data_IF_734648185657
#
_entry.id   IF_734648185657
#
_cell.length_a   1.000
_cell.length_b   1.000
_cell.length_c   1.000
_cell.angle_alpha   90.00
_cell.angle_beta   90.00
_cell.angle_gamma   90.00
#
_symmetry.space_group_name_H-M   'P 1'
#
loop_
_entity.id
_entity.type
_entity.pdbx_description
1 polymer ?
#
# COMPACT_ATOMS: atom_id res chain seq x y z
N UNK A 1 -1.84 1.51 8.90
CA UNK A 1 -0.78 2.80 7.84
C UNK A 1 -1.36 1.86 6.53
N UNK A 2 -1.19 0.87 6.11
CA UNK A 2 -1.26 0.38 4.35
C UNK A 2 -3.13 0.19 4.38
N UNK A 3 -3.92 0.16 4.99
CA UNK A 3 -5.24 1.14 5.13
C UNK A 3 -5.60 2.19 4.52
N UNK A 4 -4.54 3.16 4.79
CA UNK A 4 -4.91 4.73 4.55
C UNK A 4 -3.96 4.21 2.96
N UNK A 5 -3.03 4.15 2.38
CA UNK A 5 -2.44 4.33 1.04
C UNK A 5 -4.01 3.87 0.33
N UNK A 6 -4.49 2.51 0.49
CA UNK A 6 -5.52 1.74 -0.58
C UNK A 6 -6.96 3.13 0.19
N UNK A 7 -7.27 3.53 1.07
CA UNK A 7 -8.43 4.60 0.93
C UNK A 7 -8.32 5.65 0.55
N UNK A 8 -6.76 6.62 0.10
CA UNK A 8 -6.47 7.17 -0.86
C UNK A 8 -6.89 7.07 -2.17
N UNK A 9 -6.24 5.74 -2.65
CA UNK A 9 -5.99 5.46 -3.77
C UNK A 9 -7.71 5.33 -4.02
N UNK A 10 -8.56 4.34 -3.49
CA UNK A 10 -10.08 4.41 -3.92
C UNK A 10 -10.70 6.02 -3.74
N UNK A 11 -10.47 7.09 -2.98
CA UNK A 11 -10.82 8.31 -2.95
C UNK A 11 -10.61 9.09 -4.56
N UNK A 12 -9.24 8.62 -4.76
CA UNK A 12 -9.09 9.71 -6.19
C UNK A 12 -9.57 8.68 -7.43
N UNK A 13 -9.92 7.45 -7.54
CA UNK A 13 -10.35 6.53 -8.24
C UNK A 13 -11.88 6.60 -8.64
N UNK A 14 -12.77 6.92 -7.58
CA UNK A 14 -13.93 7.51 -6.76
C UNK A 14 -14.22 9.01 -7.99
N UNK A 15 -13.33 9.66 -7.38
CA UNK A 15 -13.39 11.17 -7.97
C UNK A 15 -13.01 11.32 -9.31
N UNK A 16 -12.72 10.46 -10.53
CA UNK A 16 -12.68 10.03 -11.66
C UNK A 16 -13.57 9.09 -12.26
N UNK A 17 -14.55 8.94 -11.40
CA UNK A 17 -15.94 7.99 -11.61
C UNK A 17 -15.86 6.51 -11.40
N UNK A 18 -14.60 5.60 -11.20
CA UNK A 18 -14.79 4.84 -10.20
C UNK A 18 -15.60 3.78 -9.42
N UNK A 19 -15.68 3.22 -9.33
CA UNK A 19 -16.78 2.32 -8.13
C UNK A 19 -16.59 1.37 -7.39
N UNK A 20 -16.59 1.79 -6.39
CA UNK A 20 -15.42 1.01 -5.60
C UNK A 20 -16.20 -1.23 -5.28
N UNK A 21 -15.09 -2.39 -5.25
CA UNK A 21 -15.62 -3.37 -5.37
C UNK A 21 -14.97 -3.83 -3.80
N UNK A 22 -16.27 -3.72 -2.84
CA UNK A 22 -15.24 -3.77 -1.42
C UNK A 22 -14.65 -5.60 -0.68
N UNK A 23 -13.59 -5.40 -0.58
CA UNK A 23 -13.08 -6.43 -0.02
C UNK A 23 -12.75 -5.73 1.14
N UNK A 24 -13.73 -7.30 2.07
CA UNK A 24 -13.95 -7.10 3.45
C UNK A 24 -12.52 -7.89 3.91
N UNK A 25 -11.80 -7.58 4.37
CA UNK A 25 -10.71 -8.26 5.58
C UNK A 25 -11.37 -9.39 6.63
N UNK A 26 -10.57 -10.72 6.10
CA UNK A 26 -11.36 -11.70 7.32
C UNK A 26 -10.29 -12.49 7.01
N UNK A 27 -10.03 -13.44 8.31
CA UNK A 27 -9.06 -14.39 8.53
C UNK A 27 -9.68 -15.67 7.33
N UNK A 28 -8.90 -16.09 6.57
CA UNK A 28 -8.71 -17.22 5.84
C UNK A 28 -8.37 -18.56 6.52
N UNK A 29 -8.57 -19.43 6.76
CA UNK A 29 -8.53 -20.71 7.34
C UNK A 29 -8.11 -21.95 5.82
N UNK A 30 -7.09 -22.48 5.76
CA UNK A 30 -6.90 -23.22 4.41
C UNK A 30 -7.92 -24.10 4.39
N UNK A 31 -8.92 -24.49 4.70
CA UNK A 31 -10.14 -25.15 4.07
C UNK A 31 -10.78 -24.43 3.76
N UNK A 32 -11.00 -23.31 2.89
CA UNK A 32 -11.46 -22.31 2.70
C UNK A 32 -11.83 -22.13 1.34
N UNK A 33 -11.25 -22.57 0.81
CA UNK A 33 -10.94 -22.46 -0.55
C UNK A 33 -12.25 -22.46 -1.28
N UNK A 34 -13.48 -23.14 -1.40
CA UNK A 34 -14.77 -23.03 -1.68
C UNK A 34 -15.34 -21.89 -1.66
N UNK A 35 -14.96 -21.56 -0.08
CA UNK A 35 -16.03 -20.05 0.16
C UNK A 35 -15.18 -19.21 -0.35
N UNK A 36 -13.94 -18.84 -0.58
CA UNK A 36 -13.33 -17.51 -1.08
C UNK A 36 -14.06 -17.30 -2.97
N UNK A 37 -14.05 -18.80 -3.86
CA UNK A 37 -14.62 -18.74 -5.18
C UNK A 37 -16.31 -18.13 -4.92
N UNK A 38 -17.07 -18.38 -3.42
CA UNK A 38 -18.39 -17.96 -3.72
C UNK A 38 -18.59 -16.81 -3.16
N UNK A 39 -17.54 -16.29 -2.15
CA UNK A 39 -17.78 -14.78 -1.98
C UNK A 39 -16.91 -13.94 -2.98
N UNK A 40 -16.24 -14.00 -4.07
CA UNK A 40 -15.37 -13.49 -4.57
C UNK A 40 -16.37 -13.37 -6.14
N UNK A 41 -17.49 -14.52 -6.18
CA UNK A 41 -18.95 -14.46 -7.04
C UNK A 41 -19.77 -12.85 -6.46
N UNK A 42 -20.12 -12.74 -5.06
CA UNK A 42 -21.06 -11.55 -4.65
C UNK A 42 -20.23 -10.66 -5.55
N UNK A 43 -18.64 -10.10 -5.17
CA UNK A 43 -17.82 -9.48 -4.89
C UNK A 43 -18.20 -9.08 -6.40
N UNK A 44 -17.98 -9.39 -7.51
CA UNK A 44 -18.15 -9.40 -9.34
C UNK A 44 -18.91 -9.39 -9.72
N UNK A 45 -20.05 -10.09 -8.96
CA UNK A 45 -21.54 -9.64 -9.87
C UNK A 45 -21.62 -8.68 -10.28
N UNK A 46 -21.28 -7.16 -9.97
CA UNK A 46 -21.56 -6.23 -10.98
C UNK A 46 -20.86 -5.61 -11.71
N UNK A 47 -19.60 -6.53 -12.26
CA UNK A 47 -19.07 -6.72 -13.80
C UNK A 47 -19.69 -6.64 -14.68
N UNK A 48 -19.63 -5.70 -15.46
CA UNK A 48 -20.07 -5.66 -17.09
C UNK A 48 -18.91 -6.30 -17.91
N UNK A 49 -19.68 -6.47 -19.37
CA UNK A 49 -18.71 -6.81 -20.17
C UNK A 49 -17.69 -5.56 -20.65
N UNK A 50 -16.55 -6.11 -20.91
CA UNK A 50 -15.32 -4.59 -20.98
C UNK A 50 -15.01 -4.36 -19.75
N UNK A 51 -15.64 -3.82 -18.73
CA UNK A 51 -14.96 -3.10 -17.65
C UNK A 51 -13.79 -3.85 -17.52
N UNK A 52 -13.36 -2.46 -16.84
CA UNK A 52 -11.55 -2.17 -16.37
C UNK A 52 -11.85 -2.22 -14.71
N UNK A 53 -11.19 -2.87 -14.27
CA UNK A 53 -10.70 -3.10 -12.96
C UNK A 53 -9.44 -2.82 -12.29
N UNK A 54 -9.15 -2.29 -11.42
CA UNK A 54 -8.56 -1.79 -10.52
C UNK A 54 -7.93 -2.59 -9.46
N UNK A 55 -7.20 -3.49 -9.19
CA UNK A 55 -7.30 -4.01 -8.31
C UNK A 55 -5.43 -3.60 -6.81
N UNK A 56 -5.98 -2.84 -6.16
CA UNK A 56 -4.87 -2.70 -5.21
C UNK A 56 -4.15 -3.81 -4.42
N UNK A 57 -2.82 -3.95 -4.84
CA UNK A 57 -2.32 -4.96 -4.30
C UNK A 57 -1.02 -4.75 -3.50
N UNK A 58 -0.80 -5.75 -2.31
CA UNK A 58 -2.08 -6.62 -2.09
C UNK A 58 -2.87 -6.36 -1.68
N UNK A 59 -3.83 -7.14 -0.90
CA UNK A 59 -4.93 -7.13 -0.28
C UNK A 59 -4.87 -7.12 0.85
N UNK A 60 -4.13 -7.72 1.19
CA UNK A 60 -3.77 -7.90 2.94
C UNK A 60 -4.31 -9.36 3.49
N UNK A 61 -5.11 -9.76 2.87
CA UNK A 61 -6.14 -10.78 3.11
C UNK A 61 -5.39 -12.34 2.62
N UNK A 62 -4.14 -12.46 1.85
CA UNK A 62 -3.52 -13.37 1.88
C UNK A 62 -3.11 -13.48 0.30
N UNK A 63 -1.94 -14.32 0.07
CA UNK A 63 -1.72 -14.59 -1.44
C UNK A 63 -2.50 -15.39 -2.22
N UNK A 64 -2.86 -16.38 -1.74
CA UNK A 64 -3.87 -17.31 -2.46
C UNK A 64 -5.17 -17.10 -3.10
N UNK A 65 -5.61 -15.78 -1.57
CA UNK A 65 -6.58 -14.93 -2.34
C UNK A 65 -6.73 -13.54 -3.10
N UNK A 66 -5.65 -13.16 -3.32
CA UNK A 66 -5.24 -11.86 -4.26
C UNK A 66 -4.91 -13.05 -5.64
N UNK A 67 -4.42 -14.26 -5.77
CA UNK A 67 -4.79 -14.69 -6.74
C UNK A 67 -5.58 -15.83 -7.37
N UNK A 68 -6.58 -15.94 -6.55
CA UNK A 68 -7.96 -16.41 -6.46
C UNK A 68 -8.95 -14.91 -7.29
N UNK A 69 -8.87 -13.69 -6.55
CA UNK A 69 -9.45 -12.46 -7.02
C UNK A 69 -9.16 -12.36 -8.67
N UNK A 70 -8.04 -12.53 -8.30
CA UNK A 70 -7.64 -12.66 -9.94
C UNK A 70 -7.63 -13.14 -11.02
N UNK A 71 -7.96 -14.29 -10.67
CA UNK A 71 -8.75 -15.33 -11.36
C UNK A 71 -9.85 -15.14 -11.84
N UNK A 72 -10.46 -14.99 -10.97
CA UNK A 72 -11.85 -14.76 -10.93
C UNK A 72 -12.23 -13.29 -12.26
N UNK A 73 -11.34 -12.29 -11.72
CA UNK A 73 -11.81 -11.55 -12.59
C UNK A 73 -11.20 -11.38 -14.32
N UNK A 74 -10.07 -12.32 -14.37
CA UNK A 74 -9.98 -13.11 -15.93
C UNK A 74 -10.28 -14.20 -16.06
N UNK A 75 -11.32 -14.71 -15.92
CA UNK A 75 -12.53 -15.70 -16.09
C UNK A 75 -13.47 -14.78 -16.48
N UNK A 76 -13.91 -13.43 -16.55
CA UNK A 76 -14.74 -12.58 -17.33
C UNK A 76 -14.26 -12.58 -18.68
N UNK A 77 -14.95 -12.41 -19.56
CA UNK A 77 -14.82 -12.24 -20.70
C UNK A 77 -14.92 -11.09 -21.10
N UNK A 78 -13.07 -10.03 -21.49
CA UNK A 78 -12.76 -8.77 -22.04
C UNK A 78 -12.80 -7.95 -20.85
N UNK A 79 -13.06 -8.60 -19.58
CA UNK A 79 -12.04 -7.67 -18.71
C UNK A 79 -11.27 -7.36 -18.33
N UNK A 80 -10.48 -5.84 -18.65
CA UNK A 80 -9.31 -5.46 -17.95
C UNK A 80 -9.17 -5.59 -16.91
N UNK A 81 -7.78 -5.70 -16.49
CA UNK A 81 -7.22 -6.06 -14.96
C UNK A 81 -5.62 -5.21 -14.89
N UNK A 82 -6.21 -3.89 -14.44
CA UNK A 82 -4.70 -3.04 -13.86
C UNK A 82 -4.16 -3.65 -12.15
N UNK A 83 -3.36 -3.84 -12.38
CA UNK A 83 -2.96 -4.40 -10.88
C UNK A 83 -1.80 -2.67 -10.61
N UNK A 84 -2.62 -2.08 -9.28
CA UNK A 84 -1.79 -1.17 -8.68
C UNK A 84 -1.00 -1.65 -7.70
N UNK A 85 0.52 -1.62 -7.65
CA UNK A 85 1.08 -2.52 -6.68
C UNK A 85 1.76 -1.45 -5.84
N UNK A 86 1.61 -1.44 -4.75
CA UNK A 86 1.48 -0.61 -3.43
C UNK A 86 2.81 -1.33 -2.37
N UNK A 87 2.75 -2.47 -2.32
CA UNK A 87 4.17 -3.50 -1.60
C UNK A 87 3.74 -5.03 -2.37
N UNK A 88 5.10 -5.38 -2.07
CA UNK A 88 5.27 -6.95 -2.59
C UNK A 88 5.68 -7.40 -1.58
N UNK A 89 4.87 -8.54 -0.42
CA UNK A 89 5.13 -8.94 0.82
C UNK A 89 6.69 -9.76 0.64
N UNK A 90 7.71 -10.57 -0.17
CA UNK A 90 8.98 -11.00 0.12
C UNK A 90 9.64 -9.56 0.41
N UNK A 91 8.93 -8.25 -0.24
CA UNK A 91 10.38 -7.07 -0.11
C UNK A 91 10.19 -6.90 1.32
N UNK A 92 8.16 -6.49 1.93
CA UNK A 92 8.47 -5.90 3.22
C UNK A 92 8.72 -7.24 4.62
N UNK A 93 8.54 -8.61 4.25
CA UNK A 93 8.94 -9.11 5.53
C UNK A 93 9.75 -10.82 5.44
N UNK A 94 10.55 -10.12 3.97
CA UNK A 94 11.68 -11.44 4.33
C UNK A 94 11.17 -12.92 4.22
N UNK A 95 10.27 -12.94 3.35
CA UNK A 95 9.05 -14.18 3.02
C UNK A 95 10.10 -15.00 2.58
N UNK A 96 9.37 -16.58 2.11
CA UNK A 96 10.04 -17.56 1.07
C UNK A 96 9.90 -17.39 -0.09
N UNK A 97 10.80 -17.29 -1.07
CA UNK A 97 10.70 -17.55 -2.17
C UNK A 97 9.13 -18.21 -2.96
N UNK A 98 8.90 -19.12 -2.23
CA UNK A 98 7.47 -19.37 -2.64
C UNK A 98 6.28 -18.53 -2.52
N UNK A 99 6.35 -17.25 -1.89
CA UNK A 99 5.62 -15.96 -1.77
C UNK A 99 5.77 -15.58 -3.03
N UNK A 100 7.01 -14.99 -3.01
CA UNK A 100 7.22 -14.28 -4.74
C UNK A 100 6.89 -14.82 -5.42
N UNK A 101 6.65 -16.18 -5.82
CA UNK A 101 7.24 -16.90 -7.07
C UNK A 101 5.03 -17.32 -7.18
N UNK A 102 4.32 -16.92 -6.14
CA UNK A 102 2.59 -16.58 -6.25
C UNK A 102 2.07 -15.34 -6.83
N UNK A 103 3.20 -14.30 -5.72
CA UNK A 103 3.12 -13.10 -6.54
C UNK A 103 3.15 -12.45 -7.90
N UNK A 104 4.37 -12.92 -8.27
CA UNK A 104 4.43 -13.10 -9.47
C UNK A 104 4.03 -13.40 -10.65
N UNK A 105 3.25 -14.51 -10.29
CA UNK A 105 2.61 -15.19 -11.12
C UNK A 105 0.95 -14.86 -10.87
N UNK A 106 0.69 -13.96 -9.83
CA UNK A 106 -0.78 -13.01 -9.93
C UNK A 106 -0.31 -11.97 -10.68
N UNK A 107 0.85 -11.21 -10.69
CA UNK A 107 1.32 -10.23 -11.17
C UNK A 107 0.60 -10.41 -13.14
N UNK A 108 1.06 -11.52 -13.27
CA UNK A 108 1.27 -12.28 -14.82
C UNK A 108 0.27 -12.28 -15.47
N UNK A 109 -0.88 -11.89 -14.95
CA UNK A 109 -2.59 -12.12 -14.56
C UNK A 109 -2.61 -10.66 -15.19
N UNK A 110 -1.80 -9.45 -14.62
CA UNK A 110 -2.36 -8.39 -15.54
C UNK A 110 -2.35 -7.49 -16.58
N UNK A 111 -3.22 -6.71 -17.23
CA UNK A 111 -3.11 -6.34 -18.68
C UNK A 111 -2.33 -5.32 -18.27
N UNK A 112 -2.41 -4.58 -17.38
CA UNK A 112 -1.32 -3.68 -17.22
C UNK A 112 -1.08 -3.20 -15.15
N UNK A 113 0.75 -2.98 -15.03
CA UNK A 113 0.83 -2.39 -13.69
C UNK A 113 0.82 -1.21 -13.72
N UNK A 114 1.00 -1.00 -12.31
CA UNK A 114 1.36 0.38 -11.80
C UNK A 114 2.06 -0.04 -10.61
N UNK A 115 3.40 0.91 -10.54
CA UNK A 115 4.42 0.07 -9.53
C UNK A 115 5.07 1.85 -9.46
N UNK A 116 5.42 1.64 -8.07
CA UNK A 116 6.14 2.64 -7.30
C UNK A 116 7.28 3.22 -7.95
N UNK A 117 8.13 2.47 -8.49
CA UNK A 117 9.49 2.68 -9.12
C UNK A 117 9.95 1.83 -10.28
N UNK A 118 10.79 2.31 -10.85
CA UNK A 118 11.55 1.44 -12.07
C UNK A 118 12.54 0.75 -11.49
N UNK A 119 13.27 0.59 -10.07
CA UNK A 119 13.74 -0.55 -8.91
C UNK A 119 12.97 -1.72 -8.72
N UNK A 120 11.72 -1.58 -8.40
CA UNK A 120 10.70 -2.67 -8.25
C UNK A 120 10.96 -3.16 -9.38
N UNK A 121 10.07 -2.48 -10.68
CA UNK A 121 10.16 -3.13 -12.03
C UNK A 121 11.01 -4.06 -11.96
N UNK A 122 12.16 -3.77 -12.21
CA UNK A 122 13.78 -4.08 -12.52
C UNK A 122 13.66 -5.92 -11.61
N UNK A 123 13.51 -5.50 -10.41
CA UNK A 123 13.46 -6.79 -9.62
C UNK A 123 12.43 -7.52 -9.61
N UNK A 124 10.79 -7.15 -10.01
CA UNK A 124 10.15 -8.18 -10.45
C UNK A 124 10.61 -9.13 -11.33
N UNK A 125 11.33 -8.04 -12.68
CA UNK A 125 11.63 -8.79 -14.21
C UNK A 125 12.62 -10.05 -13.85
N UNK A 126 13.22 -9.87 -12.94
CA UNK A 126 14.57 -10.55 -12.61
C UNK A 126 13.91 -12.04 -11.67
N UNK A 127 12.56 -11.56 -11.56
CA UNK A 127 12.11 -12.97 -10.90
C UNK A 127 11.00 -13.22 -11.62
N UNK A 128 11.02 -12.95 -12.69
CA UNK A 128 10.00 -13.95 -13.49
C UNK A 128 8.52 -13.14 -14.10
N UNK A 129 8.71 -11.97 -14.24
CA UNK A 129 7.46 -11.14 -13.89
C UNK A 129 7.59 -11.01 -16.00
N UNK A 130 6.34 -11.10 -16.58
CA UNK A 130 6.14 -11.06 -18.25
C UNK A 130 6.40 -9.74 -18.67
N UNK A 131 6.80 -9.62 -19.94
CA UNK A 131 6.98 -8.05 -20.75
C UNK A 131 5.46 -7.79 -20.19
N UNK A 132 4.88 -6.63 -20.21
CA UNK A 132 3.96 -5.79 -19.86
C UNK A 132 3.59 -4.20 -20.13
N UNK A 133 2.68 -3.60 -20.22
CA UNK A 133 2.75 -2.05 -20.44
C UNK A 133 2.97 -1.76 -18.79
N UNK A 134 3.83 -1.24 -18.09
CA UNK A 134 3.72 -0.51 -17.19
C UNK A 134 3.75 1.14 -16.62
N UNK A 135 3.04 1.80 -15.78
CA UNK A 135 3.41 3.27 -15.18
C UNK A 135 3.90 3.31 -14.24
N UNK A 136 4.58 4.06 -13.85
CA UNK A 136 5.86 4.49 -12.66
C UNK A 136 4.79 5.76 -11.88
N UNK A 137 4.21 4.75 -10.72
CA UNK A 137 4.09 6.15 -9.48
C UNK A 137 5.43 6.71 -8.72
N UNK A 138 5.94 7.16 -8.72
CA UNK A 138 7.25 7.51 -8.07
C UNK A 138 6.90 8.31 -6.95
N UNK A 139 5.98 9.45 -6.95
CA UNK A 139 5.52 9.79 -5.67
C UNK A 139 3.81 9.91 -5.45
N UNK A 140 3.71 10.07 -4.55
CA UNK A 140 2.48 10.01 -3.76
C UNK A 140 1.72 11.30 -3.96
N UNK A 141 0.92 12.05 -4.59
CA UNK A 141 -0.01 13.21 -4.26
C UNK A 141 -0.46 12.97 -3.45
N UNK A 142 -0.99 13.70 -2.02
CA UNK A 142 -2.15 13.45 -1.15
C UNK A 142 -3.26 14.07 -1.37
N UNK A 143 -4.21 13.74 -1.56
CA UNK A 143 -5.81 14.59 -1.71
C UNK A 143 -5.85 15.26 -0.11
N UNK A 144 -5.62 16.67 0.35
CA UNK A 144 -5.50 17.32 1.37
C UNK A 144 -6.97 18.39 1.40
N UNK A 145 -7.86 18.16 2.43
CA UNK A 145 -8.58 19.73 1.95
C UNK A 145 -8.17 20.75 3.55
N UNK A 146 -6.91 20.21 3.80
CA UNK A 146 -5.86 21.51 4.49
C UNK A 146 -5.36 22.36 3.95
N UNK A 147 -6.03 23.88 3.84
CA UNK A 147 -4.96 25.09 3.59
C UNK A 147 -3.89 24.79 4.50
N UNK A 148 -2.84 24.93 3.98
CA UNK A 148 -1.27 25.28 4.20
C UNK A 148 -1.61 26.84 4.53
N UNK A 149 -1.32 26.62 6.00
CA UNK A 149 -0.76 27.98 7.22
C UNK A 149 0.64 28.51 7.09
N UNK A 150 0.76 29.46 6.70
CA UNK A 150 2.24 30.27 6.30
C UNK A 150 3.08 29.75 8.24
N UNK A 151 3.40 29.20 8.45
CA UNK A 151 3.76 28.57 9.46
C UNK A 151 5.29 28.89 9.79
N UNK A 152 5.96 29.33 10.86
CA UNK A 152 7.14 30.27 10.83
C UNK A 152 8.11 28.71 10.68
N UNK A 153 9.13 28.34 9.64
CA UNK A 153 9.89 27.69 9.35
C UNK A 153 10.74 27.64 10.97
N UNK A 154 10.15 26.11 11.16
CA UNK A 154 11.52 25.43 12.85
C UNK A 154 11.95 24.92 12.12
N UNK A 155 13.28 24.64 12.62
CA UNK A 155 14.70 24.38 12.86
C UNK A 155 14.85 23.22 13.39
N UNK A 156 13.92 22.07 12.75
CA UNK A 156 14.17 20.65 13.27
C UNK A 156 13.21 20.25 12.00
N UNK A 157 13.89 18.42 11.93
CA UNK A 157 13.27 17.68 11.34
C UNK A 157 11.86 17.05 12.43
N UNK A 158 10.80 17.09 11.29
CA UNK A 158 9.43 15.95 11.73
C UNK A 158 9.80 15.11 10.95
N UNK A 159 9.41 13.81 11.69
CA UNK A 159 9.55 12.15 11.74
C UNK A 159 7.91 12.02 12.04
N UNK A 160 7.61 11.24 10.85
CA UNK A 160 6.19 10.51 11.52
C UNK A 160 6.27 8.96 10.64
N UNK A 161 6.74 8.36 12.08
CA UNK A 161 6.70 6.60 11.65
C UNK A 161 7.23 5.77 12.54
N UNK A 162 7.07 4.64 12.67
CA UNK A 162 7.57 4.01 13.77
C UNK A 162 9.10 3.74 13.72
N UNK A 163 9.60 4.19 15.65
CA UNK A 163 10.84 4.37 16.23
C UNK A 163 11.76 3.10 15.52
N UNK A 164 11.12 1.83 15.96
CA UNK A 164 12.05 1.19 15.73
C UNK A 164 12.46 0.41 14.79
N UNK A 165 11.83 0.77 13.58
CA UNK A 165 12.41 0.60 12.01
C UNK A 165 13.20 1.26 11.60
N UNK A 166 14.27 2.69 12.70
CA UNK A 166 14.70 3.41 12.43
C UNK A 166 15.87 3.81 13.46
N UNK A 167 16.94 2.50 13.18
CA UNK A 167 17.78 2.47 14.77
C UNK A 167 18.80 3.62 14.69
N UNK A 168 18.95 4.19 13.52
CA UNK A 168 19.86 6.04 13.86
C UNK A 168 19.12 6.77 14.26
N UNK A 169 17.48 6.38 14.76
CA UNK A 169 16.71 7.55 15.83
C UNK A 169 17.56 7.37 16.78
N UNK A 170 17.74 6.19 17.99
CA UNK A 170 18.31 6.20 18.35
C UNK A 170 19.49 6.35 19.22
N UNK A 171 20.57 6.73 17.91
CA UNK A 171 21.95 7.04 18.45
C UNK A 171 21.85 8.40 17.57
N UNK A 172 20.81 9.36 17.31
CA UNK A 172 21.13 10.56 16.76
C UNK A 172 21.01 11.43 17.84
N UNK A 173 22.34 12.40 17.81
CA UNK A 173 22.70 13.55 19.14
C UNK A 173 23.35 14.72 17.93
N UNK A 174 22.43 14.96 16.91
CA UNK A 174 22.46 16.03 15.65
C UNK A 174 22.61 17.57 16.26
N UNK A 175 22.62 18.47 16.09
CA UNK A 175 22.54 19.91 16.24
C UNK A 175 21.12 20.33 15.94
N UNK A 176 20.29 19.76 14.63
CA UNK A 176 18.93 19.92 14.42
C UNK A 176 18.30 19.00 14.89
N UNK A 177 17.65 19.24 15.96
CA UNK A 177 16.18 18.36 16.41
C UNK A 177 15.50 17.81 15.85
N UNK A 178 14.91 16.45 16.30
CA UNK A 178 14.33 15.31 15.70
C UNK A 178 12.93 15.50 16.42
N UNK A 179 11.89 15.50 15.92
CA UNK A 179 10.37 14.96 16.40
C UNK A 179 9.58 13.99 15.98
N UNK A 180 9.59 13.66 16.84
CA UNK A 180 9.33 12.02 16.69
C UNK A 180 7.45 11.63 16.73
N UNK A 181 6.59 11.44 15.84
CA UNK A 181 5.42 11.43 15.49
C UNK A 181 5.47 9.94 15.70
N UNK A 182 4.59 8.80 16.78
CA UNK A 182 4.29 7.83 16.99
C UNK A 182 3.73 7.31 17.81
N UNK A 183 2.51 6.66 17.95
CA UNK A 183 2.00 5.94 18.72
C UNK A 183 2.65 5.22 20.27
N UNK A 184 3.61 4.41 19.70
CA UNK A 184 4.59 4.17 21.05
C UNK A 184 5.30 4.82 21.30
N UNK A 185 5.90 5.08 22.38
CA UNK A 185 6.49 5.92 22.86
C UNK A 185 8.11 5.23 22.80
N UNK A 186 9.12 5.43 22.41
CA UNK A 186 10.45 4.87 22.56
C UNK A 186 11.14 4.86 23.79
N UNK A 187 12.07 4.20 24.13
CA UNK A 187 12.51 3.71 25.03
C UNK A 187 13.44 5.21 25.00
N UNK A 188 14.12 5.76 24.31
CA UNK A 188 14.77 6.93 24.22
C UNK A 188 14.04 8.40 25.35
N UNK A 189 14.57 8.64 25.78
CA UNK A 189 14.12 10.12 26.33
C UNK A 189 14.18 10.92 25.44
N UNK A 190 13.37 12.52 25.93
CA UNK A 190 13.79 13.28 24.91
C UNK A 190 15.08 14.42 25.27
N UNK A 191 15.58 14.45 24.84
CA UNK A 191 16.95 15.54 25.00
C UNK A 191 17.06 16.65 23.82
N UNK A 192 17.55 17.77 23.72
CA UNK A 192 17.77 18.64 22.84
C UNK A 192 18.11 18.24 21.32
N UNK A 193 17.80 17.05 20.98
CA UNK A 193 18.60 16.46 19.94
C UNK A 193 16.90 15.52 19.23
N UNK A 194 16.23 14.74 20.25
CA UNK A 194 15.39 14.30 20.13
C UNK A 194 14.06 14.76 21.19
N UNK A 195 12.97 14.60 20.57
CA UNK A 195 11.89 14.66 21.28
C UNK A 195 10.86 14.36 20.94
N UNK A 196 9.57 12.87 20.99
CA UNK A 196 8.71 12.55 21.13
C UNK A 196 7.78 13.75 21.46
N UNK A 197 6.58 13.44 20.80
CA UNK A 197 5.86 14.44 20.43
C UNK A 197 4.29 13.28 20.41
N UNK A 198 4.15 12.10 20.86
CA UNK A 198 3.18 11.44 20.60
C UNK A 198 2.08 10.94 19.28
N UNK A 199 1.25 10.46 19.55
CA UNK A 199 0.77 9.93 18.17
C UNK A 199 -0.62 10.99 17.64
N UNK A 200 -0.58 11.75 16.85
CA UNK A 200 -1.21 12.49 15.99
C UNK A 200 -2.22 11.67 14.40
N UNK A 201 -3.42 12.02 14.38
CA UNK A 201 -3.91 11.63 13.20
C UNK A 201 -3.54 12.84 11.91
N UNK A 202 -3.89 11.58 10.91
CA UNK A 202 -3.03 12.46 10.07
C UNK A 202 -3.05 13.97 9.41
N UNK A 203 -4.32 14.30 9.51
CA UNK A 203 -4.78 15.52 9.27
C UNK A 203 -4.43 16.53 10.36
N UNK A 204 -4.69 16.19 11.48
CA UNK A 204 -4.05 16.91 12.85
C UNK A 204 -2.35 17.16 12.73
N UNK A 205 -1.95 15.95 12.46
CA UNK A 205 0.08 16.01 12.03
C UNK A 205 0.42 16.83 11.02
N UNK A 206 -0.32 16.98 10.01
CA UNK A 206 -0.53 17.99 8.87
C UNK A 206 -0.47 19.53 8.95
N UNK A 207 -1.27 19.59 10.24
CA UNK A 207 -1.44 20.85 10.96
C UNK A 207 -0.25 21.69 11.90
N UNK A 208 0.26 20.56 12.74
CA UNK A 208 1.36 20.51 13.45
C UNK A 208 2.46 20.91 12.99
N UNK A 209 3.27 20.39 12.02
CA UNK A 209 3.75 20.81 10.83
C UNK A 209 4.32 22.02 10.08
#
# INVERSE_FOLDING_TARGET
TASLAHRRVLKVAQSIGCHEMGLSFYHLKPDYAKEIDKRLDGIIAPLNYGDIVIFQYPSWIGVNYDESFVNKIKSYRDTKLIIFVQDIQKLMFDSEQAILDMEIKTLNKADLLILPSKKMHRYLKENGLDEKPVIYQTIWDMPSDICFVDHAVTRCFHFAGNYNRFPFLAEYHGKTPIYQYDANKPDRENDDSFCWRGYFEQDKLMTEI
#
